data_IF_148749591147
#
_entry.id   IF_148749591147
#
_cell.length_a   1.000
_cell.length_b   1.000
_cell.length_c   1.000
_cell.angle_alpha   90.00
_cell.angle_beta   90.00
_cell.angle_gamma   90.00
#
_symmetry.space_group_name_H-M   'P 1'
#
loop_
_entity.id
_entity.type
_entity.pdbx_description
1 polymer ?
#
# COMPACT_ATOMS: atom_id res chain seq x y z
N UNK A 1 -0.57 10.40 9.02
CA UNK A 1 -1.21 8.95 9.33
C UNK A 1 -0.55 8.30 8.38
N UNK A 2 0.42 7.35 8.46
CA UNK A 2 1.22 6.48 7.65
C UNK A 2 0.29 5.49 7.26
N UNK A 3 0.38 5.26 6.06
CA UNK A 3 -0.16 4.03 5.51
C UNK A 3 0.55 3.22 4.64
N UNK A 4 -0.09 1.68 4.62
CA UNK A 4 0.73 0.68 4.80
C UNK A 4 0.91 0.81 3.18
N UNK A 5 1.96 0.38 2.64
CA UNK A 5 2.09 0.16 1.16
C UNK A 5 1.98 -1.70 0.67
N UNK A 6 0.40 -1.82 -0.08
CA UNK A 6 0.41 -2.88 -0.12
C UNK A 6 1.41 -3.37 -1.05
N UNK A 7 1.82 -4.88 0.10
CA UNK A 7 2.82 -5.89 -1.41
C UNK A 7 2.26 -6.29 -2.29
N UNK A 8 3.15 -5.97 -3.10
CA UNK A 8 2.97 -6.21 -4.66
C UNK A 8 4.44 -7.16 -5.33
N UNK A 9 4.42 -8.59 -4.63
CA UNK A 9 4.96 -9.54 -4.69
C UNK A 9 4.33 -9.98 -6.18
N UNK A 10 5.64 -9.94 -6.95
CA UNK A 10 5.42 -10.19 -8.23
C UNK A 10 4.35 -10.37 -8.70
N UNK A 11 4.03 -9.62 -9.78
CA UNK A 11 3.01 -10.02 -10.98
C UNK A 11 3.97 -9.97 -12.13
N UNK A 12 5.02 -10.23 -12.20
CA UNK A 12 5.92 -10.43 -13.18
C UNK A 12 6.18 -11.84 -13.30
N UNK A 13 5.04 -12.39 -14.17
CA UNK A 13 5.08 -13.58 -15.33
C UNK A 13 4.05 -13.63 -15.94
N UNK A 14 3.98 -12.49 -16.76
CA UNK A 14 3.26 -12.79 -18.22
C UNK A 14 4.58 -12.29 -19.34
N UNK A 15 5.03 -13.80 -18.90
CA UNK A 15 6.06 -14.15 -20.31
C UNK A 15 4.67 -14.66 -21.42
N UNK A 16 4.95 -13.62 -22.49
CA UNK A 16 4.25 -14.59 -23.73
C UNK A 16 6.09 -15.11 -23.95
N UNK A 17 6.06 -16.56 -24.11
CA UNK A 17 6.71 -17.05 -24.71
C UNK A 17 6.16 -18.57 -24.69
N UNK A 18 6.37 -18.80 -26.63
CA UNK A 18 5.97 -20.15 -26.97
C UNK A 18 6.42 -21.22 -26.72
N UNK A 19 6.28 -21.67 -25.69
CA UNK A 19 7.17 -22.62 -24.94
C UNK A 19 6.32 -24.01 -24.84
N UNK A 20 6.67 -25.25 -25.85
CA UNK A 20 5.98 -26.29 -25.89
C UNK A 20 6.01 -27.14 -24.36
N UNK A 21 4.50 -28.05 -23.85
CA UNK A 21 3.97 -28.39 -23.30
C UNK A 21 5.45 -29.35 -22.92
N UNK A 22 6.06 -29.40 -21.88
CA UNK A 22 7.16 -31.01 -21.38
C UNK A 22 6.34 -31.49 -20.86
N UNK A 23 6.48 -32.92 -20.33
CA UNK A 23 6.05 -34.08 -19.65
C UNK A 23 6.23 -33.95 -18.10
N UNK A 24 5.71 -32.79 -17.36
CA UNK A 24 5.73 -33.36 -16.14
C UNK A 24 4.86 -31.70 -15.42
N UNK A 25 3.58 -32.80 -14.96
CA UNK A 25 2.92 -31.99 -14.85
C UNK A 25 3.04 -30.97 -13.42
N UNK A 26 3.91 -30.30 -12.96
CA UNK A 26 3.87 -29.41 -11.50
C UNK A 26 4.09 -28.17 -11.14
N UNK A 27 4.41 -27.27 -12.87
CA UNK A 27 4.53 -26.27 -13.43
C UNK A 27 3.09 -25.39 -13.16
N UNK A 28 2.09 -26.39 -13.17
CA UNK A 28 0.14 -25.31 -12.87
C UNK A 28 -0.04 -24.88 -12.06
N UNK A 29 0.55 -25.73 -10.82
CA UNK A 29 0.33 -25.75 -9.32
C UNK A 29 0.64 -24.29 -8.47
N UNK A 30 1.72 -24.11 -9.06
CA UNK A 30 2.07 -22.39 -8.44
C UNK A 30 1.56 -21.32 -9.52
N UNK A 31 1.25 -21.51 -10.53
CA UNK A 31 0.70 -20.30 -11.44
C UNK A 31 -0.69 -20.37 -11.24
N UNK A 32 -1.56 -21.22 -10.84
CA UNK A 32 -3.08 -21.33 -10.37
C UNK A 32 -3.09 -20.69 -8.89
N UNK A 33 -2.22 -21.07 -7.83
CA UNK A 33 -2.53 -20.25 -6.84
C UNK A 33 -2.24 -18.70 -6.93
N UNK A 34 -1.73 -17.69 -8.04
CA UNK A 34 -1.99 -16.72 -8.50
C UNK A 34 -2.74 -16.33 -8.58
N UNK A 35 -4.11 -16.77 -9.22
CA UNK A 35 -5.00 -16.24 -9.27
C UNK A 35 -5.23 -16.16 -11.00
N UNK A 36 -6.69 -15.99 -11.43
CA UNK A 36 -6.58 -15.88 -13.13
C UNK A 36 -6.05 -14.67 -13.01
N UNK A 37 -5.63 -14.51 -14.72
CA UNK A 37 -4.45 -13.39 -15.16
C UNK A 37 -5.59 -11.72 -14.83
N UNK A 38 -7.12 -12.05 -15.49
CA UNK A 38 -7.58 -11.36 -15.38
C UNK A 38 -7.85 -10.40 -13.94
N UNK A 39 -7.88 -11.14 -13.31
CA UNK A 39 -8.30 -10.90 -11.53
C UNK A 39 -6.79 -10.28 -11.12
N UNK A 40 -5.94 -10.73 -11.69
CA UNK A 40 -4.15 -10.32 -11.23
C UNK A 40 -4.28 -9.27 -11.80
N UNK A 41 -4.36 -8.81 -12.74
CA UNK A 41 -4.60 -7.57 -13.68
C UNK A 41 -5.21 -6.48 -13.12
N UNK A 42 -6.55 -6.69 -12.62
CA UNK A 42 -7.58 -6.00 -12.15
C UNK A 42 -6.40 -5.54 -10.92
N UNK A 43 -6.03 -6.25 -9.99
CA UNK A 43 -5.56 -5.90 -8.35
C UNK A 43 -4.41 -5.27 -8.76
N UNK A 44 -3.54 -5.39 -9.89
CA UNK A 44 -2.39 -4.71 -10.23
C UNK A 44 -2.82 -3.30 -10.13
N UNK A 45 -3.60 -3.11 -10.92
CA UNK A 45 -4.29 -1.49 -11.57
C UNK A 45 -4.84 -0.60 -10.11
N UNK A 46 -5.52 -1.12 -9.40
CA UNK A 46 -5.91 -0.91 -7.67
C UNK A 46 -4.87 -0.54 -7.23
N UNK A 47 -3.74 -1.93 -7.62
CA UNK A 47 -2.58 -1.14 -6.66
C UNK A 47 -1.61 0.03 -7.15
N UNK A 48 -1.51 -0.08 -8.14
CA UNK A 48 -1.11 1.00 -9.22
C UNK A 48 -1.80 2.61 -8.49
N UNK A 49 -3.35 2.26 -8.56
CA UNK A 49 -3.82 4.03 -8.31
C UNK A 49 -3.35 3.87 -6.70
N UNK A 50 -3.64 2.65 -5.93
CA UNK A 50 -3.65 3.08 -4.62
C UNK A 50 -2.09 3.56 -4.40
N UNK A 51 -1.15 3.50 -4.53
CA UNK A 51 0.51 3.77 -4.35
C UNK A 51 0.19 5.45 -5.15
N UNK A 52 -0.48 5.60 -6.58
CA UNK A 52 -0.35 7.54 -6.70
C UNK A 52 -1.18 8.15 -5.45
N UNK A 53 -1.83 7.42 -5.26
CA UNK A 53 -2.71 8.21 -4.24
C UNK A 53 -2.49 8.38 -2.84
N UNK A 54 -1.35 7.31 -2.38
CA UNK A 54 -0.29 7.77 -1.27
C UNK A 54 0.96 8.54 -0.95
N UNK A 55 1.13 8.28 -2.09
CA UNK A 55 2.50 9.06 -2.36
C UNK A 55 3.06 9.64 -1.82
N UNK A 56 4.39 9.69 -0.64
CA UNK A 56 4.55 10.59 0.53
C UNK A 56 4.88 11.73 0.18
N UNK A 57 5.22 12.46 -1.09
CA UNK A 57 5.61 13.53 -1.71
C UNK A 57 3.93 14.44 -2.23
N UNK A 58 3.22 13.14 -2.78
CA UNK A 58 2.27 14.12 -4.12
C UNK A 58 1.16 13.17 -3.46
N UNK A 59 0.76 12.47 -2.58
CA UNK A 59 -0.36 11.96 -2.41
C UNK A 59 -1.65 12.74 -1.98
N UNK A 60 -2.77 12.30 -1.85
CA UNK A 60 -4.03 13.01 -1.38
C UNK A 60 -3.57 13.14 -0.01
N UNK A 61 -3.84 12.34 0.90
CA UNK A 61 -2.75 12.40 2.19
C UNK A 61 -2.15 13.43 2.74
N UNK A 62 -1.11 13.68 1.89
CA UNK A 62 -0.13 14.57 2.17
C UNK A 62 -0.71 15.94 1.48
N UNK A 63 -0.88 16.52 0.45
CA UNK A 63 -1.44 17.42 0.08
C UNK A 63 -2.48 17.73 0.95
N UNK A 64 -3.86 17.11 1.18
CA UNK A 64 -4.44 17.30 2.14
C UNK A 64 -4.09 17.76 3.68
N UNK A 65 -2.94 17.55 4.10
CA UNK A 65 -2.18 18.08 5.35
C UNK A 65 -1.29 19.35 4.71
N UNK A 66 -0.75 19.27 4.02
CA UNK A 66 -0.46 20.83 3.42
C UNK A 66 -1.53 21.90 3.23
N UNK A 67 -2.61 21.66 2.55
CA UNK A 67 -4.13 22.24 2.56
C UNK A 67 -4.44 22.74 3.93
N UNK A 68 -4.16 22.01 5.29
CA UNK A 68 -4.76 22.47 6.63
C UNK A 68 -3.73 23.19 6.84
N UNK A 69 -2.36 23.30 6.77
CA UNK A 69 -1.47 23.95 7.49
C UNK A 69 -1.50 25.67 6.34
N UNK A 70 -2.27 25.63 5.51
CA UNK A 70 -2.54 27.25 4.70
C UNK A 70 -3.28 27.70 5.60
N UNK A 71 -4.64 26.84 6.93
CA UNK A 71 -5.54 27.52 7.38
C UNK A 71 -6.03 28.53 6.74
N UNK A 72 -6.50 28.37 5.15
CA UNK A 72 -7.37 29.29 4.63
C UNK A 72 -8.56 30.48 5.46
N UNK A 73 -8.86 30.04 6.62
CA UNK A 73 -10.11 31.37 7.22
C UNK A 73 -9.19 32.36 7.99
N UNK A 74 -7.46 32.23 8.28
CA UNK A 74 -7.15 33.12 9.16
C UNK A 74 -5.93 33.45 7.68
N UNK A 75 -5.84 33.15 6.53
CA UNK A 75 -4.69 33.40 5.86
C UNK A 75 -4.26 34.65 5.56
N UNK A 76 -3.35 35.36 5.36
CA UNK A 76 -2.99 36.68 4.99
C UNK A 76 -3.14 36.61 3.27
N UNK A 77 -4.33 37.25 2.52
CA UNK A 77 -4.03 37.57 1.43
C UNK A 77 -2.99 38.11 0.48
N UNK A 78 -1.95 38.71 1.54
CA UNK A 78 -1.02 39.61 0.91
C UNK A 78 0.32 38.63 0.93
N UNK A 79 -0.01 36.96 1.62
CA UNK A 79 1.24 36.06 1.62
C UNK A 79 1.26 35.46 0.23
N UNK A 80 2.83 35.12 -0.13
CA UNK A 80 2.55 34.32 -1.46
C UNK A 80 1.95 32.74 -0.48
N UNK A 81 1.01 32.36 -1.44
CA UNK A 81 0.38 30.90 -0.80
C UNK A 81 0.34 30.14 -1.94
N UNK A 82 1.21 28.96 -1.79
CA UNK A 82 1.14 27.69 -3.02
C UNK A 82 0.25 26.28 -1.93
N UNK A 83 -0.38 26.41 -2.99
CA UNK A 83 -1.80 25.44 -3.30
C UNK A 83 -1.47 24.34 -3.45
N UNK A 84 -1.32 23.25 -2.56
CA UNK A 84 -1.00 21.98 -2.52
C UNK A 84 -1.93 21.38 -3.65
N UNK A 85 -1.48 20.60 -4.42
CA UNK A 85 -2.03 20.12 -5.27
C UNK A 85 -1.11 18.90 -6.14
N UNK A 86 -1.58 18.09 -6.70
CA UNK A 86 -1.17 17.13 -8.15
C UNK A 86 -1.74 16.49 -8.69
N UNK A 87 -2.75 17.39 -9.89
CA UNK A 87 -4.13 16.88 -10.42
C UNK A 87 -3.75 16.14 -11.77
N UNK A 88 -2.39 16.30 -12.12
CA UNK A 88 -1.48 15.05 -12.64
C UNK A 88 -1.62 13.64 -12.03
N UNK A 89 -1.13 13.57 -11.31
CA UNK A 89 -0.97 12.41 -10.24
C UNK A 89 -2.45 11.59 -10.07
N UNK A 90 -3.03 12.61 -10.14
CA UNK A 90 -4.91 12.41 -9.36
C UNK A 90 -5.44 12.06 -10.80
N UNK A 91 -5.39 12.36 -11.69
CA UNK A 91 -6.01 12.05 -12.88
C UNK A 91 -5.45 10.56 -13.02
N UNK A 92 -4.29 10.25 -13.48
CA UNK A 92 -3.55 9.11 -13.96
C UNK A 92 -3.81 8.23 -12.55
N UNK A 93 -4.15 8.32 -10.96
CA UNK A 93 -5.23 7.05 -10.02
C UNK A 93 -6.34 7.48 -10.30
N UNK A 94 -7.28 8.08 -10.99
CA UNK A 94 -8.30 7.51 -11.03
C UNK A 94 -8.80 6.89 -12.64
N UNK A 95 -7.97 7.50 -13.86
CA UNK A 95 -7.90 6.66 -14.74
C UNK A 95 -7.61 5.12 -14.43
N UNK A 96 -6.39 4.66 -13.41
CA UNK A 96 -6.00 3.33 -13.08
C UNK A 96 -7.17 2.46 -12.80
N UNK A 97 -8.00 3.26 -11.74
CA UNK A 97 -9.07 3.00 -11.10
C UNK A 97 -10.39 2.22 -11.69
N UNK A 98 -10.67 3.03 -13.25
CA UNK A 98 -11.32 2.72 -13.89
C UNK A 98 -11.19 2.22 -14.90
N UNK A 99 -9.75 1.67 -15.22
CA UNK A 99 -9.54 0.57 -16.18
C UNK A 99 -9.55 -0.87 -15.64
N UNK A 100 -8.84 -0.94 -14.24
CA UNK A 100 -8.95 -2.11 -13.21
C UNK A 100 -10.65 -2.67 -13.02
N UNK A 101 -11.46 -1.82 -12.89
CA UNK A 101 -13.08 -1.57 -12.68
C UNK A 101 -13.59 -2.28 -13.67
N UNK A 102 -13.00 -1.78 -14.89
CA UNK A 102 -13.52 -2.69 -16.05
C UNK A 102 -13.27 -4.15 -16.72
N UNK A 103 -11.97 -4.58 -16.01
CA UNK A 103 -11.54 -5.85 -16.16
C UNK A 103 -12.78 -6.71 -15.17
N UNK A 104 -12.52 -8.40 -15.86
CA UNK A 104 -13.47 -8.94 -14.27
C UNK A 104 -12.56 -9.33 -13.51
N UNK A 105 -12.76 -9.53 -12.62
CA UNK A 105 -12.10 -10.17 -10.98
C UNK A 105 -12.65 -11.69 -10.30
N UNK A 106 -13.85 -11.70 -11.35
CA UNK A 106 -14.71 -12.68 -10.86
C UNK A 106 -15.04 -12.16 -9.10
N UNK A 107 -16.00 -13.52 -8.09
CA UNK A 107 -16.09 -13.44 -6.70
C UNK A 107 -15.03 -12.41 -6.23
N UNK A 108 -13.48 -12.62 -6.05
CA UNK A 108 -12.58 -12.09 -5.55
C UNK A 108 -12.60 -10.68 -5.46
N UNK A 109 -12.82 -10.18 -6.50
CA UNK A 109 -12.74 -8.70 -6.49
C UNK A 109 -13.76 -7.79 -6.15
N UNK A 110 -14.70 -8.42 -5.90
CA UNK A 110 -16.21 -7.75 -5.44
C UNK A 110 -16.12 -6.91 -4.16
N UNK A 111 -15.32 -6.92 -3.13
CA UNK A 111 -15.04 -5.75 -2.31
C UNK A 111 -14.37 -4.70 -2.68
N UNK A 112 -13.43 -4.96 -3.41
CA UNK A 112 -12.42 -4.14 -3.82
C UNK A 112 -12.94 -3.16 -4.57
N UNK A 113 -13.93 -3.79 -5.92
CA UNK A 113 -14.89 -3.18 -6.83
C UNK A 113 -15.33 -2.14 -6.67
N UNK A 114 -16.54 -2.49 -5.12
CA UNK A 114 -17.10 -1.78 -4.64
C UNK A 114 -16.39 -0.50 -3.71
N UNK A 115 -15.50 -0.96 -3.39
CA UNK A 115 -14.55 0.44 -2.46
C UNK A 115 -14.43 1.32 -3.60
N UNK A 116 -13.98 0.76 -5.21
CA UNK A 116 -13.33 1.79 -6.44
C UNK A 116 -14.40 2.45 -6.87
N UNK A 117 -15.44 1.60 -6.86
CA UNK A 117 -17.00 2.24 -7.05
C UNK A 117 -17.09 3.67 -6.11
N UNK A 118 -16.98 3.42 -5.28
CA UNK A 118 -17.70 4.88 -4.00
C UNK A 118 -16.34 5.83 -4.16
N UNK A 119 -15.28 5.15 -4.37
CA UNK A 119 -13.98 6.01 -4.29
C UNK A 119 -13.64 6.99 -5.30
N UNK A 120 -14.34 6.89 -6.81
CA UNK A 120 -14.01 7.27 -8.01
C UNK A 120 -14.44 8.83 -8.10
N UNK A 121 -15.92 8.78 -7.56
CA UNK A 121 -16.48 9.90 -7.53
C UNK A 121 -16.08 10.94 -6.61
N UNK A 122 -15.19 10.64 -5.56
CA UNK A 122 -14.98 11.12 -4.56
C UNK A 122 -13.70 12.02 -4.82
N UNK A 123 -12.92 11.53 -5.17
CA UNK A 123 -11.41 11.28 -5.84
C UNK A 123 -11.85 12.59 -7.25
N UNK A 124 -12.70 12.25 -8.18
CA UNK A 124 -13.49 13.05 -8.88
C UNK A 124 -13.28 14.85 -8.80
N UNK A 125 -14.79 14.47 -7.68
CA UNK A 125 -14.83 15.89 -6.69
C UNK A 125 -13.94 16.68 -6.09
N UNK A 126 -13.18 15.93 -5.37
CA UNK A 126 -11.42 16.27 -5.07
C UNK A 126 -10.94 16.82 -6.55
N UNK A 127 -10.59 16.13 -7.71
CA UNK A 127 -9.89 16.92 -8.82
C UNK A 127 -10.32 18.20 -9.06
N UNK A 128 -12.41 18.24 -9.44
CA UNK A 128 -12.71 19.48 -10.10
C UNK A 128 -11.93 20.75 -8.86
N UNK A 129 -12.29 20.62 -7.60
CA UNK A 129 -11.88 21.74 -7.30
C UNK A 129 -10.24 21.96 -7.04
N UNK A 130 -9.50 21.32 -7.74
CA UNK A 130 -8.12 21.08 -7.64
C UNK A 130 -7.72 22.39 -8.63
N UNK A 131 -8.61 21.72 -9.96
CA UNK A 131 -8.54 21.85 -11.41
C UNK A 131 -9.43 23.58 -11.45
N UNK A 132 -10.27 24.37 -10.29
CA UNK A 132 -10.86 25.24 -9.94
C UNK A 132 -10.51 26.32 -9.28
N UNK A 133 -9.39 25.94 -8.28
CA UNK A 133 -8.23 27.35 -7.56
C UNK A 133 -7.07 27.00 -7.78
N UNK A 134 -6.31 26.42 -8.58
CA UNK A 134 -5.00 25.74 -9.13
C UNK A 134 -4.97 27.46 -10.07
N UNK A 135 -5.38 27.85 -11.23
CA UNK A 135 -5.42 28.87 -11.50
C UNK A 135 -5.77 30.15 -10.87
N UNK A 136 -6.17 30.12 -10.23
CA UNK A 136 -6.48 31.26 -9.10
C UNK A 136 -5.57 31.10 -8.26
N UNK A 137 -5.17 30.44 -7.61
CA UNK A 137 -3.72 30.23 -6.59
C UNK A 137 -2.28 30.71 -7.13
N UNK A 138 -2.01 30.26 -8.81
CA UNK A 138 -0.96 30.41 -9.63
C UNK A 138 -1.27 31.85 -10.22
N UNK A 139 -1.89 32.44 -10.67
CA UNK A 139 -2.44 33.64 -10.95
C UNK A 139 -2.26 34.79 -10.05
N UNK A 140 -2.19 34.21 -8.68
CA UNK A 140 -2.28 35.18 -7.52
C UNK A 140 -3.75 35.76 -7.25
N UNK A 141 -4.48 35.67 -8.17
CA UNK A 141 -5.87 36.01 -8.03
C UNK A 141 -6.77 36.58 -6.81
N UNK A 142 -6.17 36.10 -6.05
CA UNK A 142 -6.73 35.36 -4.70
C UNK A 142 -6.34 36.78 -3.80
N UNK A 143 -5.21 37.47 -4.37
CA UNK A 143 -5.07 39.23 -3.51
C UNK A 143 -5.79 40.16 -4.14
N UNK A 144 -6.86 40.24 -5.29
CA UNK A 144 -7.58 40.73 -5.69
C UNK A 144 -9.30 40.85 -5.03
N UNK A 145 -9.44 39.59 -4.67
CA UNK A 145 -10.97 39.33 -3.59
C UNK A 145 -10.45 38.78 -2.56
N UNK A 146 -9.25 39.57 -1.72
CA UNK A 146 -9.22 38.85 -0.40
C UNK A 146 -9.42 37.73 0.08
N UNK A 147 -8.91 36.60 -1.21
CA UNK A 147 -9.27 35.14 -0.56
C UNK A 147 -10.54 34.95 -0.64
N UNK A 148 -11.29 35.70 -1.09
CA UNK A 148 -13.18 35.31 -1.19
C UNK A 148 -13.57 34.13 -1.84
N UNK A 149 -13.28 33.69 -3.15
CA UNK A 149 -13.24 32.17 -3.83
C UNK A 149 -12.55 31.21 -3.16
N UNK A 150 -11.30 31.63 -2.70
CA UNK A 150 -11.06 30.24 -1.98
C UNK A 150 -11.94 29.89 -0.28
N UNK A 151 -11.95 30.85 0.30
CA UNK A 151 -13.07 30.96 1.54
C UNK A 151 -14.30 29.75 1.52
N UNK A 152 -15.12 30.85 0.15
CA UNK A 152 -16.37 30.02 -0.23
C UNK A 152 -15.93 28.60 -0.45
N UNK A 153 -14.97 28.13 -1.42
CA UNK A 153 -14.64 26.82 -1.97
C UNK A 153 -14.63 25.79 -0.68
N UNK A 154 -13.57 26.79 0.60
CA UNK A 154 -13.34 25.53 1.57
C UNK A 154 -13.76 24.75 1.86
N UNK A 155 -15.47 24.85 2.73
CA UNK A 155 -15.76 23.74 3.10
C UNK A 155 -16.43 22.50 1.85
N UNK A 156 -16.13 22.65 1.07
CA UNK A 156 -16.29 21.77 -0.19
C UNK A 156 -15.35 21.24 -0.54
N UNK A 157 -14.03 21.75 -0.47
CA UNK A 157 -12.72 21.08 -0.52
C UNK A 157 -12.29 20.27 0.62
N UNK A 158 -12.66 20.71 1.68
CA UNK A 158 -11.94 19.97 3.16
C UNK A 158 -13.20 18.47 3.16
N UNK A 159 -14.43 18.60 2.31
CA UNK A 159 -15.10 17.47 2.81
C UNK A 159 -14.68 16.53 1.26
N UNK A 160 -14.40 16.92 0.28
CA UNK A 160 -13.52 16.53 -1.21
C UNK A 160 -12.66 15.72 -0.67
N UNK A 161 -11.10 16.13 0.15
CA UNK A 161 -10.10 15.83 0.95
C UNK A 161 -10.36 14.63 1.96
N UNK A 162 -11.32 15.20 3.14
CA UNK A 162 -11.81 13.90 3.57
C UNK A 162 -12.55 12.69 3.42
N UNK A 163 -13.22 12.84 2.22
CA UNK A 163 -13.59 11.73 1.61
C UNK A 163 -13.05 11.14 1.08
N UNK A 164 -11.91 11.44 -0.04
CA UNK A 164 -11.02 10.50 -0.77
C UNK A 164 -10.59 10.17 0.20
N UNK A 165 -9.66 10.75 1.24
CA UNK A 165 -8.73 10.14 2.22
C UNK A 165 -9.22 8.32 2.55
N UNK A 166 -11.08 8.81 3.62
CA UNK A 166 -11.88 7.89 4.02
C UNK A 166 -11.99 6.62 2.92
N UNK A 167 -12.49 7.11 1.81
CA UNK A 167 -12.04 6.12 0.66
C UNK A 167 -11.22 5.18 0.09
N UNK A 168 -9.27 6.18 0.45
CA UNK A 168 -9.04 5.41 0.47
C UNK A 168 -8.49 4.54 1.21
N UNK A 169 -9.00 4.56 2.34
CA UNK A 169 -8.61 3.41 3.51
C UNK A 169 -9.50 2.55 2.92
N UNK A 170 -11.10 2.51 2.50
CA UNK A 170 -11.93 1.18 2.21
C UNK A 170 -10.98 0.48 1.20
N UNK A 171 -10.46 1.35 0.72
CA UNK A 171 -9.62 0.78 -0.96
C UNK A 171 -8.41 -0.09 -0.13
N UNK A 172 -7.57 0.43 0.20
CA UNK A 172 -6.07 -0.40 1.45
C UNK A 172 -6.74 -1.57 1.90
N UNK A 173 -7.69 -1.46 2.93
CA UNK A 173 -8.72 -2.50 3.56
C UNK A 173 -8.98 -3.70 2.35
N UNK A 174 -9.82 -3.80 1.43
CA UNK A 174 -9.87 -4.37 0.48
C UNK A 174 -9.14 -4.48 -0.10
N UNK A 175 -7.93 -4.40 -0.67
CA UNK A 175 -6.56 -4.83 -1.10
C UNK A 175 -5.86 -5.76 -0.61
N UNK A 176 -5.62 -4.78 0.96
CA UNK A 176 -5.04 -6.34 2.09
C UNK A 176 -5.89 -7.42 2.03
N UNK A 177 -7.06 -7.49 2.29
CA UNK A 177 -7.58 -8.96 2.22
C UNK A 177 -7.33 -9.55 1.27
N UNK A 178 -7.73 -9.30 0.27
CA UNK A 178 -7.06 -10.15 -1.32
C UNK A 178 -5.98 -10.36 -1.45
N UNK A 179 -5.16 -9.29 -0.98
CA UNK A 179 -3.31 -9.78 -0.99
C UNK A 179 -2.91 -10.95 0.08
N UNK A 180 -3.60 -10.72 1.66
CA UNK A 180 -3.55 -12.41 2.50
C UNK A 180 -4.40 -12.85 1.85
N UNK A 181 -5.36 -13.62 1.40
CA UNK A 181 -5.77 -14.67 0.74
C UNK A 181 -4.56 -14.96 0.20
N UNK A 182 -4.25 -14.35 -1.41
CA UNK A 182 -3.13 -14.63 -2.24
C UNK A 182 -1.86 -15.19 -1.36
N UNK A 183 -1.00 -14.63 -0.49
CA UNK A 183 -0.25 -14.95 0.47
C UNK A 183 -0.19 -16.58 1.04
N UNK A 184 -1.47 -16.58 1.82
CA UNK A 184 -1.94 -17.85 2.28
C UNK A 184 -2.31 -18.90 1.27
N UNK A 185 -2.53 -18.74 -0.02
CA UNK A 185 -2.31 -19.39 -1.00
C UNK A 185 -0.93 -20.05 -1.59
N UNK A 186 -0.40 -18.97 -1.44
CA UNK A 186 1.32 -18.82 -2.21
C UNK A 186 1.67 -19.58 -1.14
N UNK A 187 1.69 -19.50 0.71
CA UNK A 187 2.55 -20.46 1.47
C UNK A 187 2.30 -22.04 1.36
N UNK A 188 1.10 -22.39 1.07
CA UNK A 188 0.52 -23.65 0.82
C UNK A 188 0.77 -24.14 -0.40
N UNK A 189 1.23 -23.25 -1.38
CA UNK A 189 1.94 -24.13 -3.00
C UNK A 189 3.24 -24.18 -2.48
N UNK A 190 4.06 -23.36 -2.26
CA UNK A 190 5.27 -23.42 -1.84
C UNK A 190 5.57 -24.53 -0.64
N UNK A 191 4.73 -24.82 0.06
CA UNK A 191 4.95 -25.67 1.02
C UNK A 191 4.52 -27.11 0.71
N UNK A 192 4.00 -27.46 -0.36
CA UNK A 192 3.84 -28.29 -0.75
C UNK A 192 4.97 -29.11 -1.90
N UNK A 193 5.20 -27.69 -2.47
CA UNK A 193 6.40 -27.64 -3.60
C UNK A 193 7.59 -28.15 -2.67
N UNK A 194 7.98 -28.23 -1.52
CA UNK A 194 8.82 -28.46 -0.87
C UNK A 194 10.01 -27.29 -0.63
N UNK A 195 9.48 -26.09 -1.02
CA UNK A 195 10.09 -24.58 -1.28
C UNK A 195 9.59 -23.68 0.52
N UNK A 196 10.45 -24.67 1.25
CA UNK A 196 9.97 -24.46 2.86
C UNK A 196 10.32 -23.00 3.25
N UNK A 197 11.51 -22.86 2.99
CA UNK A 197 12.33 -21.38 3.03
C UNK A 197 11.63 -19.77 2.60
N UNK A 198 11.35 -20.06 1.21
CA UNK A 198 10.51 -19.07 0.52
C UNK A 198 9.21 -18.97 1.17
N UNK A 199 8.55 -20.06 1.46
CA UNK A 199 7.18 -19.93 2.09
C UNK A 199 7.41 -19.48 3.68
N UNK A 200 8.36 -19.77 4.49
CA UNK A 200 8.26 -19.06 5.74
C UNK A 200 8.54 -17.69 5.62
N UNK A 201 9.58 -17.00 4.60
CA UNK A 201 9.61 -15.92 4.39
C UNK A 201 7.99 -14.98 3.98
N UNK A 202 7.53 -15.38 2.85
CA UNK A 202 6.00 -15.11 2.67
C UNK A 202 5.02 -15.14 4.24
N UNK A 203 5.51 -16.28 4.71
CA UNK A 203 4.05 -16.07 6.31
C UNK A 203 4.73 -15.04 7.15
N UNK A 204 6.07 -14.95 7.60
CA UNK A 204 6.70 -13.55 8.34
C UNK A 204 6.31 -12.44 7.58
N UNK A 205 6.05 -12.35 6.53
CA UNK A 205 5.55 -11.09 5.72
C UNK A 205 4.10 -10.91 5.94
N UNK A 206 3.76 -11.68 6.03
CA UNK A 206 1.91 -12.48 6.23
C UNK A 206 1.94 -11.12 7.58
N UNK A 207 2.48 -11.97 8.46
CA UNK A 207 2.22 -11.62 9.73
C UNK A 207 2.54 -10.34 10.01
N UNK A 208 3.92 -9.51 9.70
CA UNK A 208 4.59 -8.19 9.76
C UNK A 208 3.04 -7.44 9.70
N UNK A 209 2.25 -7.44 8.22
CA UNK A 209 1.24 -7.17 7.36
C UNK A 209 0.47 -6.81 8.73
N UNK A 210 -0.16 -8.02 9.40
CA UNK A 210 -1.07 -8.43 10.53
C UNK A 210 -0.95 -7.37 11.33
N UNK A 211 0.22 -7.61 11.77
CA UNK A 211 0.88 -6.35 13.19
C UNK A 211 0.85 -5.05 13.11
N UNK A 212 1.42 -4.55 11.68
CA UNK A 212 1.51 -3.64 11.06
C UNK A 212 0.47 -2.64 11.44
N UNK A 213 -0.74 -3.82 10.27
CA UNK A 213 -2.31 -2.64 10.76
C UNK A 213 -3.17 -2.72 11.86
N UNK A 214 -2.14 -3.45 12.92
CA UNK A 214 -2.49 -3.41 14.00
C UNK A 214 -2.03 -2.51 14.58
N UNK A 215 -1.07 -2.07 14.46
CA UNK A 215 -0.06 -0.94 15.28
C UNK A 215 -0.99 0.21 14.61
N UNK A 216 -1.12 0.61 13.37
CA UNK A 216 -1.79 1.87 12.77
C UNK A 216 -3.22 1.98 12.87
N UNK A 217 -3.89 1.09 13.10
CA UNK A 217 -5.14 1.37 13.64
C UNK A 217 -5.43 1.46 14.88
N UNK A 218 -4.40 1.56 15.45
CA UNK A 218 -4.72 1.82 17.60
C UNK A 218 -4.87 1.11 17.89
N UNK A 219 -4.58 -0.41 17.88
CA UNK A 219 -5.41 -2.07 18.54
C UNK A 219 -3.89 -2.29 18.89
N UNK A 220 -3.64 -1.42 20.20
CA UNK A 220 -2.48 -2.08 20.85
C UNK A 220 -2.62 -3.93 21.61
N UNK A 221 -3.53 -4.10 22.04
CA UNK A 221 -4.35 -5.76 22.33
C UNK A 221 -3.84 -6.06 21.39
N UNK A 222 -4.18 -5.94 20.23
CA UNK A 222 -4.30 -7.34 18.68
C UNK A 222 -2.92 -6.85 18.50
N UNK A 223 -1.81 -6.11 18.38
CA UNK A 223 -0.47 -6.43 18.12
C UNK A 223 0.00 -6.95 18.64
N UNK A 224 0.38 -6.77 20.55
CA UNK A 224 0.53 -7.97 21.54
C UNK A 224 0.03 -8.95 21.50
N UNK A 225 -1.22 -9.66 20.87
CA UNK A 225 -1.80 -10.73 20.28
C UNK A 225 -0.98 -11.33 19.06
N UNK A 226 -0.38 -10.05 18.17
CA UNK A 226 0.06 -10.73 16.99
C UNK A 226 1.65 -11.17 17.37
N UNK A 227 2.22 -10.38 18.11
CA UNK A 227 3.81 -10.32 18.20
C UNK A 227 4.67 -11.24 18.27
N UNK A 228 3.79 -12.28 19.53
CA UNK A 228 4.29 -13.65 19.21
C UNK A 228 4.66 -14.45 18.08
N UNK A 229 3.57 -14.37 17.28
CA UNK A 229 3.23 -14.97 15.63
C UNK A 229 4.51 -14.55 15.20
N UNK A 230 5.11 -13.06 15.05
CA UNK A 230 5.69 -12.56 14.16
C UNK A 230 7.18 -13.03 14.80
N UNK A 231 7.29 -13.05 15.52
CA UNK A 231 8.27 -13.56 16.28
C UNK A 231 8.89 -14.90 15.93
N UNK A 232 8.06 -15.58 16.37
CA UNK A 232 8.33 -16.83 15.45
C UNK A 232 8.13 -17.50 14.08
N UNK A 233 7.95 -16.79 13.29
CA UNK A 233 7.83 -16.49 11.58
C UNK A 233 9.29 -15.74 11.49
N UNK A 234 9.30 -14.66 12.18
CA UNK A 234 11.09 -14.10 11.97
C UNK A 234 12.21 -14.87 12.18
N UNK A 235 11.90 -15.71 13.17
CA UNK A 235 12.99 -16.70 13.56
C UNK A 235 12.76 -18.21 12.36
N UNK A 236 12.00 -18.62 12.33
CA UNK A 236 11.79 -19.39 11.07
C UNK A 236 12.94 -18.83 9.84
N UNK A 237 12.73 -17.31 9.49
CA UNK A 237 13.48 -16.48 8.40
C UNK A 237 15.14 -16.57 8.54
N UNK A 238 15.20 -16.59 9.74
CA UNK A 238 16.85 -16.96 9.68
C UNK A 238 17.47 -18.40 9.87
N UNK A 239 16.46 -19.40 10.39
CA UNK A 239 16.77 -20.79 10.69
C UNK A 239 16.82 -20.88 9.39
N UNK A 240 16.06 -20.43 8.22
CA UNK A 240 16.15 -20.68 7.03
C UNK A 240 17.49 -20.03 6.43
N UNK A 241 17.50 -18.74 6.84
CA UNK A 241 18.36 -17.73 6.07
C UNK A 241 20.10 -18.67 6.74
N UNK A 242 20.43 -19.07 7.84
CA UNK A 242 21.25 -19.67 7.81
C UNK A 242 21.67 -20.79 7.32
N UNK A 243 20.80 -21.94 6.96
CA UNK A 243 21.05 -22.86 6.15
C UNK A 243 21.08 -22.85 4.54
N UNK A 244 21.01 -21.64 4.17
CA UNK A 244 21.34 -21.42 2.64
C UNK A 244 22.63 -21.32 2.43
N UNK A 245 23.36 -21.55 1.65
CA UNK A 245 24.77 -21.20 1.26
C UNK A 245 25.14 -19.97 0.95
N UNK A 246 25.97 -19.58 0.90
CA UNK A 246 26.68 -18.44 1.23
C UNK A 246 26.57 -17.68 -0.32
N UNK A 247 26.47 -18.27 -1.61
CA UNK A 247 26.40 -17.82 -2.19
C UNK A 247 25.38 -17.76 -3.13
N UNK A 248 24.09 -18.15 -1.99
CA UNK A 248 22.73 -18.42 -2.87
C UNK A 248 21.81 -16.86 -2.72
N UNK A 249 21.67 -16.62 -4.06
CA UNK A 249 21.03 -15.87 -4.46
C UNK A 249 20.07 -14.81 -3.16
N UNK A 250 18.98 -15.11 -2.77
CA UNK A 250 17.91 -14.92 -2.07
C UNK A 250 18.38 -14.78 -0.54
N UNK A 251 20.30 -14.80 -0.35
CA UNK A 251 20.23 -14.97 1.22
C UNK A 251 20.50 -13.68 1.98
N UNK A 252 21.21 -12.84 1.15
CA UNK A 252 20.97 -11.79 1.34
C UNK A 252 19.68 -10.98 1.70
N UNK A 253 19.07 -11.15 1.00
CA UNK A 253 17.10 -10.56 0.98
C UNK A 253 16.64 -10.95 2.25
N UNK A 254 16.64 -12.18 2.83
CA UNK A 254 16.08 -13.09 3.87
C UNK A 254 16.94 -12.51 4.80
N UNK A 255 18.24 -12.36 4.99
CA UNK A 255 18.65 -11.59 6.32
C UNK A 255 18.42 -10.57 6.40
N UNK A 256 17.99 -9.45 5.32
CA UNK A 256 17.86 -7.75 4.97
C UNK A 256 16.00 -7.74 5.62
N UNK A 257 15.52 -8.51 5.30
CA UNK A 257 14.07 -8.76 5.71
C UNK A 257 14.18 -9.14 6.90
N UNK A 258 14.60 -10.39 7.77
CA UNK A 258 14.93 -11.01 8.91
C UNK A 258 14.95 -9.46 10.26
N UNK A 259 16.13 -8.84 9.45
CA UNK A 259 16.72 -7.75 10.73
C UNK A 259 15.73 -6.57 10.69
N UNK A 260 14.61 -6.37 9.33
CA UNK A 260 13.36 -5.36 9.34
C UNK A 260 12.44 -5.82 10.46
N UNK A 261 11.96 -6.93 10.70
CA UNK A 261 10.79 -7.43 11.26
C UNK A 261 11.33 -7.78 12.71
N UNK A 262 12.50 -7.96 12.89
CA UNK A 262 12.99 -8.04 14.16
C UNK A 262 13.42 -6.48 14.55
N UNK A 263 13.43 -5.36 13.91
CA UNK A 263 13.45 -3.97 14.31
C UNK A 263 12.01 -3.46 14.73
N UNK A 264 11.19 -4.19 14.08
CA UNK A 264 9.59 -3.82 14.21
C UNK A 264 9.07 -4.26 15.36
N UNK A 265 9.44 -5.41 15.85
CA UNK A 265 9.39 -6.32 17.22
C UNK A 265 10.22 -5.62 18.32
N UNK A 266 11.35 -4.71 17.95
CA UNK A 266 12.09 -3.88 18.37
C UNK A 266 10.95 -2.57 19.21
N UNK A 267 10.99 -2.02 17.99
CA UNK A 267 10.10 -0.44 18.35
C UNK A 267 8.57 -0.72 18.61
N UNK A 268 7.54 -2.00 18.66
CA UNK A 268 6.96 -2.13 19.62
C UNK A 268 7.21 -1.83 21.07
N UNK A 269 8.18 -2.52 21.34
CA UNK A 269 8.20 -3.43 23.00
C UNK A 269 8.67 -1.48 23.18
N UNK A 270 9.71 -0.43 22.59
CA UNK A 270 10.17 0.59 23.33
C UNK A 270 8.62 1.77 23.01
N UNK A 271 7.61 1.30 21.88
CA UNK A 271 6.28 2.17 21.98
C UNK A 271 5.95 1.81 23.33
N UNK A 272 5.27 0.38 23.64
CA UNK A 272 4.94 0.08 24.80
C UNK A 272 5.71 0.83 26.21
N UNK A 273 6.45 1.30 26.08
CA UNK A 273 7.08 1.98 27.21
C UNK A 273 7.28 3.53 27.52
N UNK A 274 7.03 4.03 26.20
CA UNK A 274 7.31 5.65 25.69
C UNK A 274 6.19 5.85 25.06
N UNK A 275 5.58 5.24 24.61
CA UNK A 275 3.65 5.54 23.72
C UNK A 275 4.15 6.73 23.03
N UNK A 276 5.29 6.84 22.64
CA UNK A 276 5.77 8.03 21.49
C UNK A 276 5.36 7.39 19.86
N UNK A 277 4.81 8.33 19.04
CA UNK A 277 4.98 8.11 17.66
C UNK A 277 5.65 8.01 16.67
N UNK A 278 7.05 8.54 17.26
CA UNK A 278 8.23 8.09 16.34
C UNK A 278 7.86 6.33 16.07
N UNK A 279 7.77 5.71 17.27
CA UNK A 279 8.25 4.11 17.61
C UNK A 279 6.93 3.54 16.45
N UNK A 280 5.77 4.13 16.80
CA UNK A 280 4.83 3.60 15.26
C UNK A 280 5.25 3.91 14.39
N UNK A 281 5.95 5.29 13.98
CA UNK A 281 6.51 5.98 12.53
C UNK A 281 7.38 4.53 12.04
N UNK A 282 8.22 4.37 13.11
CA UNK A 282 9.49 3.16 12.83
C UNK A 282 9.27 2.04 12.30
N UNK A 283 7.98 1.21 13.03
CA UNK A 283 7.25 -0.11 12.54
C UNK A 283 7.04 -0.08 11.23
N UNK A 284 6.19 1.02 10.75
CA UNK A 284 5.65 1.60 9.42
C UNK A 284 7.24 1.20 8.74
N UNK A 285 8.08 2.24 9.15
CA UNK A 285 9.09 2.66 8.53
C UNK A 285 10.04 0.77 7.52
N UNK A 286 10.15 0.38 8.83
CA UNK A 286 10.47 -0.96 8.72
C UNK A 286 10.09 -2.28 8.08
N UNK A 287 8.96 -2.01 7.81
CA UNK A 287 7.71 -2.68 7.78
C UNK A 287 7.26 -2.04 5.69
N UNK A 288 7.78 -1.34 5.55
CA UNK A 288 7.78 -0.38 3.86
C UNK A 288 8.91 -1.02 3.53
N UNK A 289 10.42 -0.92 3.83
CA UNK A 289 11.71 -1.68 4.05
C UNK A 289 11.37 -2.90 4.08
N UNK A 290 10.81 -3.52 4.18
CA UNK A 290 11.11 -5.00 4.33
C UNK A 290 10.07 -5.31 3.05
N UNK A 291 9.25 -5.01 2.60
CA UNK A 291 8.43 -5.07 1.13
C UNK A 291 9.26 -4.51 0.43
N UNK A 292 10.06 -3.73 0.21
CA UNK A 292 10.78 -3.35 -1.22
C UNK A 292 12.27 -4.42 -1.10
N UNK A 293 12.25 -5.05 -0.19
CA UNK A 293 13.29 -6.40 0.01
C UNK A 293 12.70 -7.49 -0.49
N UNK A 294 11.41 -7.31 -0.42
CA UNK A 294 10.20 -8.57 -0.79
C UNK A 294 10.38 -8.63 -2.25
N UNK A 295 10.46 -7.63 -2.78
CA UNK A 295 10.49 -7.88 -4.37
C UNK A 295 11.36 -7.58 -4.99
N UNK A 296 12.31 -7.51 -4.31
CA UNK A 296 13.89 -8.28 -5.16
C UNK A 296 13.95 -10.14 -4.63
N UNK A 297 13.46 -10.83 -3.86
CA UNK A 297 13.33 -12.12 -3.62
C UNK A 297 12.78 -12.63 -4.67
N UNK A 298 13.38 -13.87 -5.47
CA UNK A 298 13.43 -14.94 -6.59
C UNK A 298 12.65 -15.47 -5.88
N UNK A 299 11.40 -15.55 -6.03
CA UNK A 299 10.56 -17.14 -5.36
C UNK A 299 10.30 -18.07 -7.03
N UNK A 300 10.12 -19.61 -6.50
CA UNK A 300 10.11 -20.44 -7.81
C UNK A 300 9.10 -20.85 -7.98
N UNK A 301 9.05 -20.53 -10.04
CA UNK A 301 8.06 -20.74 -10.63
C UNK A 301 6.95 -22.29 -10.26
#
# INVERSE_FOLDING_TARGET
MALVCAMTMGLAACGQGDGKAGPNGKTESVRAASGDEATQQKFGLYTEAFNKLIDEHWGVPENFGKYEKLNLPTANPSSSIYFPENITTLEQAIAKLKEGRALSGGGKSQRADAAVDKLIPQLEALLGQWKTLDPYFESRAYRDDGLAKAKAAHPALMAAYQSSVAGIGELDAALSEYQRARNAAQIAALTKSGHTAEASLVDAMQKADHFTTAVLEDKPEEADRLLPGLVEATAKVREAEAKMAADAENKSEFSSIADRLDSMVGSWRDYKQSKSDYERESIVSDYNSAIDRMDDVELPS
#
